data_IF_341644885064
#
_entry.id   IF_341644885064
#
_cell.length_a   1.000
_cell.length_b   1.000
_cell.length_c   1.000
_cell.angle_alpha   90.00
_cell.angle_beta   90.00
_cell.angle_gamma   90.00
#
_symmetry.space_group_name_H-M   'P 1'
#
loop_
_entity.id
_entity.type
_entity.pdbx_description
1 polymer ?
#
# COMPACT_ATOMS: atom_id res chain seq x y z
N UNK A 1 -0.06 -27.47 17.13
CA UNK A 1 0.52 -28.08 15.84
C UNK A 1 1.74 -29.06 15.65
N UNK A 2 2.33 -30.32 15.37
CA UNK A 2 2.77 -32.02 15.42
C UNK A 2 4.15 -31.19 15.43
N UNK A 3 4.76 -31.83 15.96
CA UNK A 3 6.52 -31.78 15.56
C UNK A 3 7.02 -31.85 14.03
N UNK A 4 6.49 -32.77 13.31
CA UNK A 4 6.34 -32.95 11.82
C UNK A 4 6.35 -31.73 10.82
N UNK A 5 4.66 -31.00 11.29
CA UNK A 5 4.30 -29.69 10.49
C UNK A 5 5.05 -28.57 10.59
N UNK A 6 5.37 -28.35 12.06
CA UNK A 6 6.80 -27.83 12.53
C UNK A 6 7.60 -27.50 11.92
N UNK A 7 8.47 -28.09 11.98
CA UNK A 7 9.56 -28.65 11.38
C UNK A 7 9.57 -28.15 9.91
N UNK A 8 8.77 -28.66 9.10
CA UNK A 8 8.76 -28.26 7.80
C UNK A 8 7.97 -26.78 7.69
N UNK A 9 7.45 -26.12 8.50
CA UNK A 9 6.92 -24.71 8.57
C UNK A 9 8.46 -24.00 8.69
N UNK A 10 9.10 -24.57 9.52
CA UNK A 10 11.02 -23.93 9.46
C UNK A 10 11.33 -23.96 8.57
N UNK A 11 11.24 -25.11 7.61
CA UNK A 11 12.46 -25.01 6.11
C UNK A 11 11.85 -24.27 5.27
N UNK A 12 10.51 -24.45 5.53
CA UNK A 12 9.72 -23.29 4.34
C UNK A 12 10.07 -21.99 4.94
N UNK A 13 10.17 -21.42 6.06
CA UNK A 13 10.84 -20.45 6.72
C UNK A 13 11.90 -19.66 6.10
N UNK A 14 12.71 -20.46 6.25
CA UNK A 14 14.53 -20.54 5.78
C UNK A 14 14.06 -20.63 3.85
N UNK A 15 13.13 -21.11 3.36
CA UNK A 15 13.24 -21.35 1.98
C UNK A 15 12.92 -19.28 1.47
N UNK A 16 11.72 -19.07 2.59
CA UNK A 16 11.13 -17.74 2.07
C UNK A 16 12.40 -16.26 2.27
N UNK A 17 13.27 -16.95 3.49
CA UNK A 17 14.19 -16.04 3.54
C UNK A 17 14.85 -15.59 2.27
N UNK A 18 15.72 -16.84 1.58
CA UNK A 18 16.45 -17.02 0.87
C UNK A 18 15.75 -16.59 -0.60
N UNK A 19 14.55 -16.97 -1.18
CA UNK A 19 13.50 -16.59 -1.75
C UNK A 19 13.28 -14.75 -1.75
N UNK A 20 13.27 -14.28 -0.84
CA UNK A 20 12.59 -12.78 -0.83
C UNK A 20 14.23 -11.94 -0.73
N UNK A 21 14.73 -12.62 -0.10
CA UNK A 21 16.29 -11.69 -0.61
C UNK A 21 16.59 -12.23 -1.88
N UNK A 22 16.95 -13.05 -2.47
CA UNK A 22 17.38 -13.05 -4.35
C UNK A 22 15.58 -12.23 -4.40
N UNK A 23 14.83 -12.22 -4.55
CA UNK A 23 13.68 -11.12 -5.14
C UNK A 23 14.01 -10.04 -4.88
N UNK A 24 14.59 -9.53 -3.75
CA UNK A 24 14.73 -8.06 -3.05
C UNK A 24 15.53 -7.49 -4.30
N UNK A 25 17.50 -8.46 -4.60
CA UNK A 25 18.46 -8.20 -5.00
C UNK A 25 18.25 -7.79 -6.50
N UNK A 26 17.68 -9.08 -7.27
CA UNK A 26 17.02 -8.76 -8.66
C UNK A 26 16.16 -8.54 -9.21
N UNK A 27 14.97 -7.31 -7.88
CA UNK A 27 14.12 -7.13 -8.03
C UNK A 27 13.40 -5.98 -9.66
N UNK A 28 14.49 -5.19 -10.30
CA UNK A 28 14.68 -4.62 -11.22
C UNK A 28 14.79 -5.69 -12.58
N UNK A 29 15.56 -6.56 -12.63
CA UNK A 29 15.95 -7.49 -13.56
C UNK A 29 14.15 -8.41 -13.70
N UNK A 30 13.59 -8.43 -12.60
CA UNK A 30 12.38 -9.68 -12.77
C UNK A 30 11.39 -8.74 -13.70
N UNK A 31 11.24 -10.17 -14.68
CA UNK A 31 10.37 -9.75 -16.01
C UNK A 31 9.03 -10.45 -15.49
N UNK A 32 7.74 -10.05 -15.02
CA UNK A 32 6.32 -11.17 -13.93
C UNK A 32 5.79 -11.48 -16.10
N UNK A 33 5.53 -12.54 -15.77
CA UNK A 33 4.65 -13.08 -16.80
C UNK A 33 2.94 -13.04 -16.65
N UNK A 34 2.17 -12.35 -17.65
CA UNK A 34 1.19 -11.82 -17.52
C UNK A 34 -0.37 -12.51 -16.31
N UNK A 35 0.11 -14.04 -16.56
CA UNK A 35 -0.51 -15.08 -16.28
C UNK A 35 0.05 -14.98 -14.14
N UNK A 36 1.21 -14.22 -13.71
CA UNK A 36 1.43 -14.33 -12.22
C UNK A 36 0.99 -12.82 -11.76
N UNK A 37 0.35 -12.15 -12.69
CA UNK A 37 -0.28 -10.47 -12.37
C UNK A 37 -1.26 -10.59 -11.01
N UNK A 38 -2.26 -11.90 -11.42
CA UNK A 38 -3.33 -11.66 -10.83
C UNK A 38 -3.26 -12.09 -9.32
N UNK A 39 -1.73 -13.11 -9.02
CA UNK A 39 -0.93 -13.35 -7.88
C UNK A 39 -0.89 -12.23 -6.94
N UNK A 40 0.11 -11.18 -7.72
CA UNK A 40 0.25 -9.45 -7.01
C UNK A 40 -0.64 -9.03 -6.63
N UNK A 41 -2.08 -8.91 -7.51
CA UNK A 41 -2.95 -7.88 -7.25
C UNK A 41 -3.89 -9.04 -5.71
N UNK A 42 -3.47 -9.81 -5.44
CA UNK A 42 -4.19 -10.69 -4.37
C UNK A 42 -3.45 -9.99 -2.77
N UNK A 43 -1.96 -9.67 -3.02
CA UNK A 43 -1.16 -8.68 -1.92
C UNK A 43 -2.19 -7.72 -0.79
N UNK A 44 -3.07 -6.96 -1.83
CA UNK A 44 -4.02 -6.46 -0.92
C UNK A 44 -5.23 -6.83 0.16
N UNK A 45 -5.45 -8.30 -0.36
CA UNK A 45 -6.31 -8.83 0.25
C UNK A 45 -5.73 -9.81 1.64
N UNK A 46 -4.94 -10.18 1.13
CA UNK A 46 -3.70 -11.29 1.82
C UNK A 46 -2.51 -10.76 2.97
N UNK A 47 -2.81 -9.09 3.12
CA UNK A 47 -2.05 -8.69 3.99
C UNK A 47 -2.42 -8.83 5.35
N UNK A 48 -4.08 -8.59 5.29
CA UNK A 48 -4.64 -8.26 6.56
C UNK A 48 -4.56 -9.53 7.99
N UNK A 49 -4.25 -11.09 6.77
CA UNK A 49 -3.96 -12.17 7.54
C UNK A 49 -2.53 -12.13 8.47
N UNK A 50 -1.62 -12.10 7.95
CA UNK A 50 -0.93 -11.58 8.60
C UNK A 50 -0.63 -10.44 10.03
N UNK A 51 -0.66 -9.40 9.23
CA UNK A 51 -0.60 -8.55 10.44
C UNK A 51 -1.86 -8.79 11.61
N UNK A 52 -2.62 -9.48 11.70
CA UNK A 52 -3.46 -9.60 12.48
C UNK A 52 -3.16 -10.98 13.41
N UNK A 53 -2.46 -12.14 12.55
CA UNK A 53 -2.05 -13.07 13.23
C UNK A 53 -0.01 -12.57 14.14
N UNK A 54 0.12 -11.58 13.40
CA UNK A 54 1.48 -11.11 13.94
C UNK A 54 1.38 -10.46 15.23
N UNK A 55 0.69 -9.78 15.21
CA UNK A 55 -0.15 -8.67 16.52
C UNK A 55 -0.49 -9.64 17.51
N UNK A 56 -1.48 -10.69 17.21
CA UNK A 56 -1.88 -11.55 18.80
C UNK A 56 -0.44 -12.50 19.11
N UNK A 57 0.25 -13.09 18.05
CA UNK A 57 1.72 -14.20 18.58
C UNK A 57 2.77 -12.85 19.41
N UNK A 58 2.88 -11.63 18.73
CA UNK A 58 3.64 -10.94 19.66
C UNK A 58 2.98 -10.48 20.89
N UNK A 59 1.43 -10.08 21.09
CA UNK A 59 1.18 -10.25 22.35
C UNK A 59 1.08 -11.13 23.09
N UNK A 60 0.87 -12.48 22.49
CA UNK A 60 0.74 -13.89 23.35
C UNK A 60 2.64 -14.06 23.89
N UNK A 61 3.95 -13.55 23.04
CA UNK A 61 5.15 -13.77 23.25
C UNK A 61 5.17 -12.75 24.29
N UNK A 62 4.82 -11.89 24.05
CA UNK A 62 4.81 -10.44 25.92
C UNK A 62 4.55 -11.23 26.63
N UNK A 63 3.62 -11.90 26.74
CA UNK A 63 2.69 -12.13 28.33
C UNK A 63 3.45 -13.70 28.32
N UNK A 64 4.48 -14.20 27.85
CA UNK A 64 4.67 -15.49 27.95
C UNK A 64 5.71 -15.87 29.09
N UNK A 65 6.20 -14.99 29.65
CA UNK A 65 6.83 -14.45 30.68
C UNK A 65 6.03 -14.72 32.12
N UNK A 66 4.88 -14.05 32.08
CA UNK A 66 3.96 -14.83 33.52
C UNK A 66 4.36 -16.09 33.84
N UNK A 67 3.86 -15.96 35.20
CA UNK A 67 4.41 -17.32 35.47
C UNK A 67 3.72 -18.35 35.69
N UNK A 68 1.97 -18.03 35.12
CA UNK A 68 1.19 -19.00 34.84
C UNK A 68 1.33 -19.39 32.97
N UNK A 69 1.86 -18.69 32.59
CA UNK A 69 1.81 -19.22 30.63
C UNK A 69 3.08 -19.70 31.28
N UNK A 70 4.50 -19.52 31.65
CA UNK A 70 5.60 -19.89 31.13
C UNK A 70 5.45 -21.07 31.22
N UNK A 71 4.93 -21.95 32.42
CA UNK A 71 4.93 -23.34 32.67
C UNK A 71 3.99 -23.64 31.64
N UNK A 72 3.40 -23.14 31.14
CA UNK A 72 1.98 -23.45 30.28
C UNK A 72 2.73 -24.15 28.61
N UNK A 73 2.95 -25.22 28.79
CA UNK A 73 3.64 -26.20 27.08
C UNK A 73 2.32 -25.84 26.21
N UNK A 74 1.14 -25.61 26.26
CA UNK A 74 0.03 -25.32 24.88
C UNK A 74 0.41 -23.73 24.68
N UNK A 75 0.44 -23.15 25.72
CA UNK A 75 0.50 -21.89 25.60
C UNK A 75 2.21 -21.19 24.89
N UNK A 76 3.08 -21.76 25.26
CA UNK A 76 3.85 -21.75 24.36
C UNK A 76 4.19 -22.53 23.32
N UNK A 77 3.92 -23.00 22.65
CA UNK A 77 3.67 -23.95 21.62
C UNK A 77 2.66 -23.53 20.60
N UNK A 78 1.60 -22.72 21.11
CA UNK A 78 0.35 -21.99 20.26
C UNK A 78 1.26 -20.60 20.06
N UNK A 79 1.80 -20.24 21.19
CA UNK A 79 2.26 -18.44 20.47
C UNK A 79 3.29 -18.74 19.41
N UNK A 80 4.27 -19.79 19.53
CA UNK A 80 5.30 -20.28 18.73
C UNK A 80 4.47 -20.64 17.19
N UNK A 81 3.59 -21.39 17.32
CA UNK A 81 3.04 -22.02 16.01
C UNK A 81 2.47 -20.54 15.28
N UNK A 82 1.91 -19.27 16.06
CA UNK A 82 1.02 -18.57 15.81
C UNK A 82 2.26 -17.67 14.88
N UNK A 83 3.36 -17.20 15.46
CA UNK A 83 3.99 -16.52 15.16
C UNK A 83 4.85 -16.95 13.92
N UNK A 84 4.99 -18.34 13.78
CA UNK A 84 5.47 -19.41 12.82
C UNK A 84 4.16 -18.94 11.51
N UNK A 85 3.40 -18.93 11.52
CA UNK A 85 2.12 -18.90 10.87
C UNK A 85 2.37 -17.60 10.25
N UNK A 86 1.93 -16.51 11.37
CA UNK A 86 2.29 -15.14 10.81
C UNK A 86 3.17 -14.87 10.25
N UNK A 87 4.56 -15.24 10.15
CA UNK A 87 5.52 -15.28 9.38
C UNK A 87 5.64 -15.64 8.05
N UNK A 88 5.66 -16.84 8.12
CA UNK A 88 4.79 -17.49 6.62
C UNK A 88 3.93 -16.60 5.75
N UNK A 89 3.13 -16.37 6.33
CA UNK A 89 1.86 -15.05 5.26
C UNK A 89 2.11 -13.87 5.17
N UNK A 90 3.32 -13.17 6.15
CA UNK A 90 4.14 -12.24 5.79
C UNK A 90 4.75 -12.52 4.54
N UNK A 91 5.77 -13.54 4.46
CA UNK A 91 6.31 -14.23 3.28
C UNK A 91 5.99 -14.22 2.39
N UNK A 92 4.80 -14.55 2.03
CA UNK A 92 3.67 -15.00 0.85
C UNK A 92 3.22 -13.78 0.97
N UNK A 93 2.92 -12.98 1.46
CA UNK A 93 2.51 -11.28 1.31
C UNK A 93 3.52 -9.98 0.42
N UNK A 94 4.43 -10.66 0.90
CA UNK A 94 5.59 -9.55 1.03
C UNK A 94 5.79 -10.50 -0.68
N UNK A 95 6.10 -11.56 -1.39
CA UNK A 95 6.69 -11.68 -2.74
C UNK A 95 5.15 -11.62 -3.44
N UNK A 96 4.03 -11.36 -3.25
CA UNK A 96 2.82 -10.86 -3.85
C UNK A 96 2.73 -9.42 -3.75
N UNK A 97 3.42 -8.75 -2.79
CA UNK A 97 3.53 -7.30 -3.06
C UNK A 97 4.66 -7.48 -4.16
N UNK A 98 5.69 -7.94 -4.39
CA UNK A 98 6.99 -7.52 -5.35
C UNK A 98 6.38 -8.04 -6.29
N UNK A 99 5.62 -8.76 -6.70
CA UNK A 99 5.26 -9.10 -8.03
C UNK A 99 3.98 -7.87 -8.15
N UNK A 100 3.23 -7.59 -7.30
CA UNK A 100 2.61 -6.07 -7.49
C UNK A 100 3.44 -4.71 -7.81
N UNK A 101 4.65 -4.58 -7.51
CA UNK A 101 5.27 -3.80 -7.65
C UNK A 101 5.74 -3.80 -8.94
N UNK A 102 5.86 -4.66 -10.01
CA UNK A 102 6.28 -4.75 -11.15
C UNK A 102 4.74 -4.10 -12.19
N UNK A 103 3.87 -3.96 -11.89
CA UNK A 103 3.03 -3.73 -12.79
C UNK A 103 2.99 -2.23 -13.09
N UNK A 104 2.53 -1.39 -14.07
CA UNK A 104 2.47 -0.48 -14.65
C UNK A 104 1.70 0.66 -13.35
N UNK A 105 2.55 2.01 -13.41
CA UNK A 105 1.99 2.94 -12.13
C UNK A 105 2.51 2.62 -11.12
N UNK A 106 3.54 1.72 -10.82
CA UNK A 106 3.88 1.58 -9.47
C UNK A 106 5.32 1.98 -9.55
N UNK A 107 5.68 3.31 -8.77
CA UNK A 107 6.90 4.05 -8.93
C UNK A 107 7.06 4.79 -7.92
N UNK A 108 8.33 5.55 -7.57
CA UNK A 108 8.61 6.64 -6.88
C UNK A 108 9.22 5.88 -5.35
N UNK A 109 9.70 6.72 -4.62
CA UNK A 109 10.37 6.44 -3.41
C UNK A 109 9.34 5.89 -1.95
N UNK A 110 8.27 6.15 -2.42
CA UNK A 110 6.77 5.97 -1.59
C UNK A 110 6.75 4.08 -1.58
N UNK A 111 6.88 3.66 -2.74
CA UNK A 111 7.19 2.43 -3.25
C UNK A 111 8.29 1.68 -2.67
N UNK A 112 9.00 2.30 -3.29
CA UNK A 112 10.43 1.85 -2.35
C UNK A 112 10.73 1.58 -0.66
N UNK A 113 10.07 2.86 0.29
CA UNK A 113 10.13 2.73 1.26
C UNK A 113 8.87 1.56 1.75
N UNK A 114 8.16 1.29 0.85
CA UNK A 114 6.93 0.29 1.59
C UNK A 114 7.20 -0.88 0.93
N UNK A 115 7.97 -1.41 -0.02
CA UNK A 115 8.56 -2.73 0.04
C UNK A 115 10.11 -2.91 0.94
N UNK A 116 10.67 -2.17 0.96
CA UNK A 116 11.81 -2.05 2.23
C UNK A 116 11.61 -2.57 3.40
N UNK A 117 10.64 -2.03 3.61
CA UNK A 117 9.52 -2.03 5.37
C UNK A 117 9.14 -3.22 5.47
N UNK A 118 8.16 -3.12 4.47
CA UNK A 118 7.47 -4.77 4.33
C UNK A 118 8.45 -6.16 4.18
N UNK A 119 9.79 -6.26 3.61
CA UNK A 119 10.62 -7.41 3.70
C UNK A 119 11.13 -6.97 4.85
N UNK A 120 11.25 -6.10 5.48
CA UNK A 120 12.07 -5.95 6.85
C UNK A 120 11.49 -6.30 7.91
N UNK A 121 10.02 -5.89 7.92
CA UNK A 121 8.82 -7.24 8.75
C UNK A 121 9.16 -8.19 8.97
N UNK A 122 8.97 -8.90 7.58
CA UNK A 122 9.09 -10.26 7.52
C UNK A 122 10.56 -10.90 8.20
N UNK A 123 11.86 -10.33 7.74
CA UNK A 123 13.07 -10.54 8.67
C UNK A 123 13.31 -10.73 9.99
N UNK A 124 12.71 -9.54 10.57
CA UNK A 124 12.43 -8.83 11.84
C UNK A 124 11.67 -10.19 12.25
N UNK A 125 10.26 -10.59 11.81
CA UNK A 125 9.53 -11.24 12.49
C UNK A 125 10.46 -12.76 12.43
N UNK A 126 10.82 -13.35 11.49
CA UNK A 126 11.51 -14.35 11.18
C UNK A 126 12.35 -14.54 11.89
N UNK A 127 13.86 -13.70 12.11
CA UNK A 127 14.56 -13.62 13.26
C UNK A 127 14.22 -13.41 14.78
N UNK A 128 12.74 -12.89 15.24
CA UNK A 128 11.97 -13.37 16.77
C UNK A 128 11.96 -14.56 17.06
N UNK A 129 11.22 -15.68 15.44
CA UNK A 129 11.08 -16.49 15.51
C UNK A 129 12.05 -17.70 16.15
N UNK A 130 13.30 -17.49 15.46
CA UNK A 130 14.51 -18.40 15.97
C UNK A 130 15.22 -17.79 16.91
N UNK A 131 14.87 -16.46 17.69
CA UNK A 131 15.64 -15.94 18.87
C UNK A 131 14.79 -16.46 20.40
N UNK A 132 13.17 -16.75 20.03
CA UNK A 132 12.33 -16.52 21.21
C UNK A 132 12.80 -17.86 21.83
N UNK A 133 13.76 -18.71 21.47
CA UNK A 133 13.82 -20.28 22.47
C UNK A 133 15.03 -20.02 22.77
N UNK A 134 15.87 -18.74 23.04
CA UNK A 134 17.17 -18.87 23.29
C UNK A 134 17.02 -18.35 24.86
N UNK A 135 17.88 -18.67 25.66
CA UNK A 135 17.98 -18.59 26.69
C UNK A 135 18.06 -17.03 27.12
N UNK A 136 18.73 -16.22 27.16
CA UNK A 136 18.81 -14.73 27.15
C UNK A 136 17.29 -13.76 26.50
N UNK A 137 16.94 -15.02 25.61
CA UNK A 137 15.39 -13.88 25.43
C UNK A 137 14.71 -13.74 26.35
N UNK A 138 14.11 -12.86 27.01
CA UNK A 138 13.17 -12.58 28.45
C UNK A 138 12.68 -11.56 28.14
N UNK A 139 11.79 -11.26 28.81
CA UNK A 139 10.64 -10.13 28.88
C UNK A 139 11.38 -8.92 28.29
N UNK A 140 12.03 -8.49 28.53
CA UNK A 140 12.82 -6.90 28.06
C UNK A 140 13.14 -7.15 26.90
N UNK A 141 13.17 -8.57 26.25
CA UNK A 141 13.92 -9.01 24.72
C UNK A 141 12.59 -9.25 24.17
N UNK A 142 11.14 -9.44 24.63
CA UNK A 142 10.19 -9.52 24.02
C UNK A 142 9.26 -8.36 24.13
N UNK A 143 9.18 -7.39 24.75
CA UNK A 143 9.01 -6.14 24.56
C UNK A 143 9.09 -5.17 23.91
N UNK A 144 10.95 -5.27 23.64
CA UNK A 144 11.90 -4.89 22.69
C UNK A 144 11.35 -4.83 21.09
N UNK A 145 10.88 -6.59 21.37
CA UNK A 145 10.55 -7.24 19.73
C UNK A 145 9.08 -6.78 19.56
N UNK A 146 8.40 -6.95 20.10
CA UNK A 146 6.82 -6.29 20.19
C UNK A 146 6.91 -4.99 19.88
N UNK A 147 7.79 -4.40 20.59
CA UNK A 147 7.29 -3.31 20.20
C UNK A 147 8.44 -2.57 18.18
N UNK A 148 9.19 -3.55 18.34
CA UNK A 148 10.21 -3.27 16.60
C UNK A 148 9.15 -3.60 15.70
N UNK A 149 8.14 -5.11 16.29
CA UNK A 149 7.31 -5.40 14.98
C UNK A 149 5.96 -4.59 15.07
N UNK A 150 5.50 -4.23 15.92
CA UNK A 150 4.44 -3.14 15.80
C UNK A 150 4.92 -1.48 15.18
N UNK A 151 5.78 -1.20 15.72
CA UNK A 151 6.37 -0.10 14.90
C UNK A 151 6.45 -0.11 13.17
N UNK A 152 7.03 -1.44 13.18
CA UNK A 152 7.14 -1.56 11.58
C UNK A 152 6.22 -1.78 10.81
N UNK A 153 5.14 -2.46 11.64
CA UNK A 153 3.34 -2.57 11.07
C UNK A 153 2.52 -1.55 10.69
N UNK A 154 3.44 -0.29 11.54
CA UNK A 154 2.53 0.73 11.64
C UNK A 154 3.54 1.67 10.22
N UNK A 155 4.69 1.75 10.21
CA UNK A 155 5.12 2.25 9.32
C UNK A 155 5.38 1.60 7.39
N UNK A 156 5.34 0.59 7.73
CA UNK A 156 4.78 -0.58 6.17
C UNK A 156 3.11 -0.33 5.91
N UNK A 157 2.81 0.08 6.70
CA UNK A 157 1.07 0.77 6.63
C UNK A 157 0.73 2.15 6.14
N UNK A 158 1.54 2.73 6.66
CA UNK A 158 2.05 3.99 6.05
C UNK A 158 2.08 4.21 4.86
N UNK A 159 3.47 3.60 4.56
CA UNK A 159 3.70 3.80 2.91
C UNK A 159 2.52 3.14 2.07
N UNK A 160 1.89 1.65 2.68
CA UNK A 160 1.16 1.20 1.64
C UNK A 160 -0.36 2.29 1.64
N UNK A 161 -0.68 2.36 2.68
CA UNK A 161 -1.87 3.65 2.67
C UNK A 161 -1.43 5.05 1.54
N UNK A 162 -0.29 5.36 1.63
CA UNK A 162 0.14 6.66 0.88
C UNK A 162 -0.06 5.99 -0.77
N UNK A 163 0.75 4.31 -0.78
CA UNK A 163 0.14 4.48 -2.21
C UNK A 163 -0.85 3.91 -2.47
N UNK A 164 -1.81 3.35 -1.97
CA UNK A 164 -3.35 3.75 -1.99
C UNK A 164 -4.27 4.42 -2.44
N UNK A 165 -4.12 5.46 -1.48
CA UNK A 165 -5.09 7.02 -1.02
C UNK A 165 -4.40 7.80 -1.20
N UNK A 166 -3.09 8.35 -1.55
CA UNK A 166 -2.19 9.65 -1.48
C UNK A 166 -1.68 9.50 -0.22
N UNK A 167 -1.04 11.10 -0.31
CA UNK A 167 -0.39 11.43 0.72
C UNK A 167 -2.01 12.04 1.96
N UNK A 168 -1.31 12.40 3.21
CA UNK A 168 -2.76 12.30 4.14
C UNK A 168 -3.69 12.03 4.63
N UNK A 169 -3.99 10.91 4.37
CA UNK A 169 -5.07 10.35 3.62
C UNK A 169 -5.62 10.03 5.07
N UNK A 170 -4.65 9.73 5.79
CA UNK A 170 -5.61 9.69 7.60
C UNK A 170 -5.70 11.14 8.33
N UNK A 171 -4.98 11.91 7.89
CA UNK A 171 -5.26 13.23 8.57
C UNK A 171 -6.08 14.15 7.91
N UNK A 172 -6.17 13.76 6.90
CA UNK A 172 -6.99 14.92 5.13
C UNK A 172 -8.55 14.62 6.05
N UNK A 173 -9.43 13.75 6.88
CA UNK A 173 -10.44 14.42 7.27
C UNK A 173 -10.88 15.25 8.27
N UNK A 174 -9.42 15.54 9.70
CA UNK A 174 -9.18 16.66 10.68
C UNK A 174 -8.94 17.87 9.76
N UNK A 175 -7.73 17.43 8.80
CA UNK A 175 -7.35 19.02 8.24
C UNK A 175 -8.09 19.82 6.78
N UNK A 176 -9.13 18.77 6.58
CA UNK A 176 -10.43 19.35 5.78
C UNK A 176 -11.51 19.85 6.50
N UNK A 177 -11.21 19.85 7.71
CA UNK A 177 -12.05 20.76 8.92
C UNK A 177 -11.65 21.98 8.95
N UNK A 178 -10.47 22.16 8.57
CA UNK A 178 -9.71 23.56 8.59
C UNK A 178 -9.73 24.17 7.15
N UNK A 179 -9.98 23.52 6.17
CA UNK A 179 -10.22 24.21 4.85
C UNK A 179 -10.65 25.46 5.20
N UNK A 180 -10.27 26.55 4.41
CA UNK A 180 -10.89 27.93 3.92
C UNK A 180 -11.90 27.98 3.78
N UNK A 181 -12.69 28.55 4.47
CA UNK A 181 -13.86 29.39 3.88
C UNK A 181 -14.33 29.06 2.39
N UNK A 182 -14.95 28.45 1.98
CA UNK A 182 -15.26 28.91 0.36
C UNK A 182 -15.29 30.65 0.22
N UNK A 183 -14.02 30.29 -0.75
CA UNK A 183 -13.74 31.79 -1.19
C UNK A 183 -14.75 32.40 -1.80
N UNK A 184 -15.06 33.23 -2.00
CA UNK A 184 -15.62 34.01 -2.63
C UNK A 184 -15.71 33.88 -4.15
N UNK A 185 -16.75 33.76 -5.18
CA UNK A 185 -16.16 33.44 -5.96
C UNK A 185 -15.27 34.57 -7.23
N UNK A 186 -16.12 35.60 -6.55
CA UNK A 186 -14.78 37.26 -6.66
C UNK A 186 -13.53 37.20 -6.71
N UNK A 187 -13.04 36.17 -5.45
CA UNK A 187 -11.58 36.14 -5.01
C UNK A 187 -10.81 34.76 -5.18
N UNK A 188 -11.93 33.57 -5.73
CA UNK A 188 -10.92 32.31 -6.39
C UNK A 188 -10.02 32.48 -7.41
N UNK A 189 -8.91 31.48 -7.22
CA UNK A 189 -8.19 31.13 -7.96
C UNK A 189 -8.67 30.03 -8.56
N UNK A 190 -9.38 29.88 -9.94
CA UNK A 190 -10.50 29.13 -10.59
C UNK A 190 -9.73 27.53 -10.02
N UNK A 191 -8.32 27.41 -10.62
CA UNK A 191 -7.32 26.26 -10.76
C UNK A 191 -8.00 25.70 -9.03
N UNK A 192 -6.70 26.67 -8.36
CA UNK A 192 -6.75 25.78 -6.77
C UNK A 192 -7.77 26.20 -5.64
N UNK A 193 -8.75 26.87 -6.02
CA UNK A 193 -9.97 26.76 -5.39
C UNK A 193 -11.01 26.01 -6.09
N UNK A 194 -11.31 25.67 -7.00
CA UNK A 194 -12.31 24.98 -7.92
C UNK A 194 -11.98 23.43 -8.93
N UNK A 195 -10.79 23.75 -9.78
CA UNK A 195 -10.02 23.02 -10.49
C UNK A 195 -9.91 21.48 -9.60
N UNK A 196 -8.18 22.22 -8.77
CA UNK A 196 -8.01 21.20 -7.96
C UNK A 196 -8.44 19.86 -7.06
N UNK A 197 -9.46 20.82 -6.44
CA UNK A 197 -10.33 20.36 -5.21
C UNK A 197 -11.00 18.85 -6.12
N UNK A 198 -11.42 19.19 -7.64
CA UNK A 198 -12.17 18.00 -8.13
C UNK A 198 -11.36 16.64 -8.57
N UNK A 199 -9.84 17.26 -9.14
CA UNK A 199 -9.27 16.72 -9.69
C UNK A 199 -8.13 15.52 -7.94
N UNK A 200 -8.30 16.06 -7.25
CA UNK A 200 -8.08 16.10 -5.72
C UNK A 200 -8.80 14.61 -5.43
N UNK A 201 -9.81 14.77 -5.29
CA UNK A 201 -11.32 14.07 -5.09
C UNK A 201 -11.32 12.56 -6.02
N UNK A 202 -11.34 12.66 -7.55
CA UNK A 202 -12.02 12.20 -8.71
C UNK A 202 -10.42 11.28 -9.49
N UNK A 203 -9.45 11.93 -8.91
CA UNK A 203 -8.49 11.81 -10.20
C UNK A 203 -7.29 11.19 -9.24
N UNK A 204 -6.57 11.91 -8.24
CA UNK A 204 -5.43 11.71 -7.91
C UNK A 204 -5.11 10.42 -6.88
N UNK A 205 -6.29 9.87 -6.71
CA UNK A 205 -6.01 8.42 -6.30
C UNK A 205 -5.34 7.15 -7.07
N UNK A 206 -5.38 7.61 -8.38
CA UNK A 206 -4.42 6.68 -9.39
C UNK A 206 -3.51 7.67 -10.13
N UNK A 207 -3.57 8.82 -10.54
CA UNK A 207 -2.86 9.56 -10.97
C UNK A 207 -1.89 10.81 -9.86
N UNK A 208 -1.08 10.25 -9.28
CA UNK A 208 -0.57 11.11 -8.14
C UNK A 208 1.31 10.46 -8.09
N UNK A 209 2.25 11.16 -7.62
CA UNK A 209 3.50 11.06 -7.89
C UNK A 209 3.77 9.69 -7.64
N UNK A 210 3.57 8.77 -6.77
CA UNK A 210 2.99 7.53 -5.90
C UNK A 210 2.91 6.48 -6.64
N UNK A 211 1.84 7.36 -7.45
CA UNK A 211 0.94 6.03 -8.39
C UNK A 211 0.68 6.80 -9.77
N UNK A 212 1.68 6.89 -10.59
CA UNK A 212 1.78 7.47 -12.11
C UNK A 212 0.91 6.53 -12.82
N UNK A 213 -0.63 5.77 -12.61
CA UNK A 213 -0.81 5.42 -14.07
C UNK A 213 -1.02 6.18 -15.04
N UNK A 214 -0.81 5.72 -16.16
CA UNK A 214 -0.52 6.03 -18.09
C UNK A 214 0.53 7.56 -17.40
N UNK A 215 1.39 7.54 -16.55
CA UNK A 215 2.80 8.08 -16.38
C UNK A 215 2.21 9.64 -16.54
N UNK A 216 0.83 9.82 -15.74
CA UNK A 216 0.47 11.04 -15.78
C UNK A 216 0.08 11.37 -13.84
N UNK A 217 0.49 12.56 -13.62
CA UNK A 217 0.41 13.13 -12.36
C UNK A 217 -0.57 14.20 -12.22
N UNK A 218 -1.64 14.20 -11.71
CA UNK A 218 -3.08 15.58 -11.17
C UNK A 218 -2.45 16.18 -9.88
N UNK A 219 -1.51 16.04 -9.15
CA UNK A 219 -0.84 16.36 -8.02
C UNK A 219 -0.60 17.84 -7.76
N UNK A 220 -0.30 18.44 -8.68
CA UNK A 220 0.50 19.38 -9.14
C UNK A 220 0.37 19.68 -10.83
N UNK A 221 0.79 21.53 -10.87
CA UNK A 221 0.56 22.07 -12.64
C UNK A 221 1.38 21.35 -13.20
N UNK A 222 2.81 21.51 -12.92
CA UNK A 222 3.84 20.36 -13.46
C UNK A 222 3.79 19.11 -14.13
N UNK A 223 2.95 18.42 -13.41
CA UNK A 223 2.42 17.28 -13.91
C UNK A 223 1.38 16.97 -14.76
N UNK A 224 0.45 17.81 -14.68
CA UNK A 224 -0.62 18.43 -15.55
C UNK A 224 -0.20 19.20 -16.58
N UNK A 225 0.55 19.68 -16.82
CA UNK A 225 0.88 20.54 -17.85
C UNK A 225 2.23 19.40 -19.08
N UNK A 226 3.01 18.48 -18.09
CA UNK A 226 3.54 17.28 -18.90
C UNK A 226 2.45 16.38 -19.21
N UNK A 227 1.20 16.44 -18.83
CA UNK A 227 0.40 14.96 -19.69
C UNK A 227 1.21 13.87 -19.05
N UNK A 228 0.56 12.51 -19.97
CA UNK A 228 1.07 11.65 -19.43
C UNK A 228 0.93 10.46 -20.89
N UNK A 229 1.28 9.29 -21.07
CA UNK A 229 1.84 8.31 -22.10
C UNK A 229 0.83 8.48 -23.53
N UNK A 230 -0.34 9.19 -23.14
CA UNK A 230 -1.34 8.95 -24.15
C UNK A 230 -1.35 10.66 -24.48
N UNK A 231 -0.10 11.38 -24.00
CA UNK A 231 -0.38 12.83 -24.96
C UNK A 231 -0.86 13.87 -23.95
N UNK A 232 -0.69 14.68 -23.93
CA UNK A 232 -1.43 16.19 -23.06
C UNK A 232 -2.51 15.93 -22.69
N UNK A 233 -3.11 16.16 -21.45
CA UNK A 233 -4.24 16.27 -20.48
C UNK A 233 -5.48 16.61 -21.17
N UNK A 234 -5.37 18.07 -21.79
CA UNK A 234 -6.44 19.19 -22.22
C UNK A 234 -5.54 20.16 -23.22
N UNK A 235 -6.24 20.52 -24.15
CA UNK A 235 -5.44 21.93 -24.84
C UNK A 235 -6.37 22.86 -24.71
N UNK A 236 -5.85 23.72 -24.16
CA UNK A 236 -6.51 24.97 -23.71
C UNK A 236 -6.79 25.88 -25.21
N UNK A 237 -8.42 26.17 -24.80
CA UNK A 237 -9.36 26.67 -25.62
C UNK A 237 -9.79 25.71 -26.70
N UNK A 238 -9.42 24.11 -26.33
CA UNK A 238 -10.48 23.24 -27.49
C UNK A 238 -11.15 21.75 -26.49
N UNK A 239 -11.77 21.75 -26.49
CA UNK A 239 -12.29 21.30 -25.58
C UNK A 239 -12.73 19.80 -26.43
N UNK A 240 -12.76 19.80 -27.57
CA UNK A 240 -13.09 18.36 -28.59
C UNK A 240 -11.84 17.53 -28.20
N UNK A 241 -10.71 18.11 -28.42
CA UNK A 241 -9.22 17.58 -28.47
C UNK A 241 -8.54 17.42 -27.35
N UNK A 242 -9.78 17.97 -26.13
CA UNK A 242 -8.81 17.33 -24.59
C UNK A 242 -9.21 16.46 -24.03
N UNK A 243 -8.09 15.82 -24.28
CA UNK A 243 -8.20 14.00 -23.65
C UNK A 243 -8.84 14.46 -22.41
N UNK A 244 -8.59 14.93 -21.40
CA UNK A 244 -9.78 14.53 -20.10
C UNK A 244 -11.23 14.60 -20.44
N UNK A 245 -11.30 15.22 -21.14
CA UNK A 245 -13.35 15.66 -21.62
C UNK A 245 -13.45 14.61 -22.09
N UNK A 246 -12.33 13.82 -23.16
CA UNK A 246 -12.81 12.71 -23.99
C UNK A 246 -12.72 11.22 -23.31
N UNK A 247 -12.14 11.63 -22.10
CA UNK A 247 -11.88 10.17 -21.08
C UNK A 247 -13.45 10.11 -20.13
N UNK A 248 -14.03 11.60 -19.77
CA UNK A 248 -15.05 11.59 -19.11
C UNK A 248 -16.28 11.47 -19.36
N UNK A 249 -16.32 11.25 -21.01
CA UNK A 249 -17.36 11.04 -21.56
C UNK A 249 -17.51 9.64 -22.23
N UNK A 250 -16.57 8.89 -22.21
CA UNK A 250 -16.74 7.63 -22.50
C UNK A 250 -17.69 6.76 -21.61
N UNK A 251 -18.38 5.78 -22.44
CA UNK A 251 -19.04 5.03 -22.05
C UNK A 251 -18.97 4.16 -20.61
N UNK A 252 -19.44 4.02 -19.53
CA UNK A 252 -18.50 3.81 -18.19
C UNK A 252 -17.97 2.02 -18.39
N UNK A 253 -18.27 1.13 -19.08
CA UNK A 253 -18.25 0.42 -19.82
C UNK A 253 -17.09 -0.40 -20.48
N UNK A 254 -16.41 1.54 -21.23
CA UNK A 254 -15.04 1.61 -21.53
C UNK A 254 -14.19 1.26 -20.82
N UNK A 255 -12.90 0.28 -21.49
CA UNK A 255 -11.52 0.69 -20.45
C UNK A 255 -11.12 1.83 -20.60
N UNK A 256 -11.68 2.76 -21.28
CA UNK A 256 -10.53 3.72 -21.17
C UNK A 256 -11.26 5.16 -20.27
N UNK A 257 -12.77 4.76 -20.44
CA UNK A 257 -13.26 5.76 -19.17
C UNK A 257 -12.60 6.38 -17.90
N UNK A 258 -12.49 7.15 -17.93
CA UNK A 258 -12.34 7.83 -16.36
C UNK A 258 -13.14 8.96 -15.56
N UNK A 259 -13.04 8.78 -14.56
CA UNK A 259 -12.60 7.61 -13.30
C UNK A 259 -13.20 6.31 -13.70
N UNK A 260 -12.15 5.05 -13.60
CA UNK A 260 -13.30 3.98 -14.37
C UNK A 260 -14.15 3.23 -13.21
N UNK A 261 -15.00 2.42 -13.76
CA UNK A 261 -16.75 1.52 -12.73
C UNK A 261 -15.60 1.63 -11.75
N UNK A 262 -16.85 1.69 -10.63
CA UNK A 262 -16.56 1.64 -9.23
C UNK A 262 -15.95 2.59 -8.41
N UNK A 263 -15.45 3.61 -8.86
CA UNK A 263 -14.78 4.65 -8.51
C UNK A 263 -15.28 5.65 -8.58
N UNK A 264 -15.58 6.89 -7.64
CA UNK A 264 -16.18 8.03 -7.58
C UNK A 264 -16.35 8.57 -8.92
N UNK A 265 -17.59 8.73 -9.58
CA UNK A 265 -17.76 9.56 -11.16
C UNK A 265 -18.03 10.76 -10.85
N UNK A 266 -17.62 11.58 -12.09
CA UNK A 266 -17.75 13.22 -11.83
C UNK A 266 -19.28 13.41 -12.24
N UNK A 267 -20.10 14.78 -11.44
CA UNK A 267 -21.25 15.09 -11.63
C UNK A 267 -21.10 15.91 -13.13
N UNK A 268 -22.35 16.04 -13.09
CA UNK A 268 -22.48 17.11 -14.66
C UNK A 268 -22.04 18.65 -14.25
N UNK A 269 -22.19 19.29 -13.21
CA UNK A 269 -21.58 20.50 -12.80
C UNK A 269 -19.86 20.19 -12.53
N UNK A 270 -19.29 19.03 -12.03
CA UNK A 270 -17.73 19.01 -12.55
C UNK A 270 -17.41 19.11 -13.77
N UNK A 271 -18.02 18.71 -14.77
CA UNK A 271 -17.76 18.19 -15.92
C UNK A 271 -17.99 19.64 -17.07
N UNK A 272 -18.65 20.64 -16.34
CA UNK A 272 -19.06 21.39 -16.92
C UNK A 272 -17.87 23.08 -16.63
N UNK A 273 -17.51 22.69 -14.59
CA UNK A 273 -16.53 23.69 -14.65
C UNK A 273 -15.22 23.13 -14.89
N UNK A 274 -14.94 21.54 -15.46
CA UNK A 274 -13.65 21.62 -16.26
C UNK A 274 -13.54 22.02 -17.33
N UNK A 275 -14.84 22.07 -18.16
CA UNK A 275 -15.12 22.48 -19.84
C UNK A 275 -15.18 23.65 -19.70
N UNK A 276 -15.57 24.40 -19.03
CA UNK A 276 -15.62 26.13 -19.00
C UNK A 276 -13.82 26.81 -18.38
N UNK A 277 -13.16 25.61 -17.95
CA UNK A 277 -11.59 25.99 -17.58
C UNK A 277 -11.21 25.61 -18.43
N UNK A 278 -10.93 24.74 -19.57
CA UNK A 278 -10.32 24.46 -20.73
C UNK A 278 -10.36 25.18 -21.70
N UNK A 279 -11.49 25.31 -22.01
CA UNK A 279 -12.01 26.55 -22.74
C UNK A 279 -11.80 27.78 -22.55
#
# INVERSE_FOLDING_TARGET
>A
MNAKLRQTGEQVLIVFNIFILFLLLFTSKLVLPYWLQPIGRLHTLMLHFPIAILILAIGMDLFRFSANNNANTFYTNFSRSLLLAGTLLAGITVVMGLFLSREEGYTGDTLQWHKWTGAALFFIASLIYWLRNKKWYRTPVAAASAFIVTASLIITGHYGATLTHGDNFIMQPITSTFIKPPVPLEEAVIFADVIQPILEKKCTSCHNAHKLKGELALTDSLGIMKGGKSGKLFVPGNIATSLLLERVHLSLDEEKHMPPEGKPQLTGEEIALLSSWIN
#
